data_IF_042261657028
#
_entry.id   IF_042261657028
#
_cell.length_a   1.000
_cell.length_b   1.000
_cell.length_c   1.000
_cell.angle_alpha   90.00
_cell.angle_beta   90.00
_cell.angle_gamma   90.00
#
_symmetry.space_group_name_H-M   'P 1'
#
loop_
_entity.id
_entity.type
_entity.pdbx_description
1 polymer ?
#
# COMPACT_ATOMS: atom_id res chain seq x y z
N UNK A 1 1.55 -1.07 12.75
CA UNK A 1 1.77 0.56 12.54
C UNK A 1 1.08 0.56 10.87
N UNK A 2 0.89 1.71 10.35
CA UNK A 2 0.36 1.54 8.83
C UNK A 2 1.29 2.63 8.39
N UNK A 3 2.27 2.55 7.12
CA UNK A 3 2.99 3.47 6.43
C UNK A 3 2.15 3.77 5.49
N UNK A 4 2.14 4.90 5.27
CA UNK A 4 1.35 5.65 3.81
C UNK A 4 2.61 6.50 3.27
N UNK A 5 2.91 6.49 1.84
CA UNK A 5 3.43 6.94 1.27
C UNK A 5 2.72 7.42 -0.29
N UNK A 6 3.08 8.11 -1.03
CA UNK A 6 2.93 8.84 -2.30
C UNK A 6 3.80 8.12 -3.43
N UNK A 7 3.72 7.69 -4.76
CA UNK A 7 4.26 7.56 -5.77
C UNK A 7 3.50 7.71 -7.42
N UNK A 8 4.15 9.39 -7.30
CA UNK A 8 3.85 9.87 -8.68
C UNK A 8 4.74 8.86 -9.67
N UNK A 9 3.24 8.79 -10.72
CA UNK A 9 3.70 8.05 -11.83
C UNK A 9 3.57 8.90 -13.12
N UNK A 10 4.06 8.82 -14.27
CA UNK A 10 3.24 9.26 -15.43
C UNK A 10 2.61 8.58 -16.27
N UNK A 11 1.84 9.66 -16.65
CA UNK A 11 0.23 9.16 -17.06
C UNK A 11 0.18 8.66 -18.47
N UNK A 12 -0.58 7.62 -19.22
CA UNK A 12 -0.57 7.12 -20.81
C UNK A 12 -1.84 6.85 -21.32
N UNK A 13 -1.52 8.24 -22.01
CA UNK A 13 -2.30 8.60 -22.98
C UNK A 13 -2.51 7.07 -24.16
N UNK A 14 -0.96 6.73 -24.32
CA UNK A 14 -1.11 5.90 -25.43
C UNK A 14 -0.47 5.09 -25.09
N UNK A 15 -0.01 3.69 -25.97
CA UNK A 15 1.06 2.74 -25.41
C UNK A 15 2.64 3.17 -26.06
N UNK A 16 3.80 3.26 -25.60
CA UNK A 16 5.22 3.66 -25.81
C UNK A 16 5.50 3.02 -27.13
N UNK A 17 5.99 3.79 -27.85
CA UNK A 17 6.73 3.20 -28.90
C UNK A 17 7.68 2.71 -29.17
N UNK A 18 7.87 1.59 -27.75
CA UNK A 18 8.67 -0.07 -27.70
C UNK A 18 8.64 -0.77 -28.92
N UNK A 19 7.16 -0.27 -29.64
CA UNK A 19 6.46 -1.41 -30.81
C UNK A 19 6.84 -1.07 -32.07
N UNK A 20 7.69 0.68 -31.95
CA UNK A 20 7.92 0.70 -33.49
C UNK A 20 9.31 1.46 -33.54
N UNK A 21 10.33 1.36 -32.84
CA UNK A 21 11.58 1.23 -32.92
C UNK A 21 12.15 2.44 -33.02
N UNK A 22 11.66 3.18 -32.61
CA UNK A 22 12.66 4.83 -32.78
C UNK A 22 12.87 5.81 -31.02
N UNK A 23 14.01 6.09 -31.63
CA UNK A 23 14.86 6.47 -29.85
C UNK A 23 14.56 7.52 -29.74
N UNK A 24 13.91 8.53 -29.79
CA UNK A 24 13.23 9.87 -29.96
C UNK A 24 11.91 10.03 -29.69
N UNK A 25 11.40 9.94 -28.84
CA UNK A 25 9.84 10.30 -28.04
C UNK A 25 9.52 9.78 -26.68
N UNK A 26 9.73 10.67 -25.98
CA UNK A 26 9.45 10.33 -24.34
C UNK A 26 8.30 10.21 -23.92
N UNK A 27 7.45 9.71 -23.31
CA UNK A 27 5.94 9.95 -22.92
C UNK A 27 5.90 11.00 -22.65
N UNK A 28 6.64 12.19 -22.98
CA UNK A 28 6.25 13.71 -22.86
C UNK A 28 4.78 13.80 -22.74
N UNK A 29 4.39 14.61 -21.55
CA UNK A 29 3.14 15.60 -22.02
C UNK A 29 1.75 15.45 -21.26
N UNK A 30 1.42 14.47 -21.04
CA UNK A 30 0.17 14.14 -20.43
C UNK A 30 -0.25 14.35 -18.79
N UNK A 31 0.83 14.56 -18.19
CA UNK A 31 0.69 14.74 -17.08
C UNK A 31 1.29 13.91 -15.81
N UNK A 32 0.48 13.62 -14.33
CA UNK A 32 1.22 13.23 -13.83
C UNK A 32 -0.37 12.12 -12.90
N UNK A 33 0.12 11.06 -12.70
CA UNK A 33 -0.95 10.18 -11.62
C UNK A 33 -0.41 9.44 -10.69
N UNK A 34 -1.28 9.25 -9.46
CA UNK A 34 -0.13 8.97 -7.93
C UNK A 34 -1.09 7.75 -7.28
N UNK A 35 -0.04 6.86 -6.82
CA UNK A 35 -0.46 6.03 -6.93
C UNK A 35 -0.36 5.98 -5.12
N UNK A 36 -1.24 6.14 -4.19
CA UNK A 36 -1.08 6.08 -2.91
C UNK A 36 -0.95 5.20 -2.31
N UNK A 37 -0.25 4.68 -1.62
CA UNK A 37 0.12 3.15 -0.71
C UNK A 37 -0.18 3.39 1.38
N UNK A 38 -0.33 2.27 1.42
CA UNK A 38 -0.97 2.38 2.87
C UNK A 38 -0.11 0.36 2.90
N UNK A 39 0.76 0.24 3.73
CA UNK A 39 1.32 -0.91 3.71
C UNK A 39 1.55 -1.09 5.50
N UNK A 40 0.97 -2.15 6.06
CA UNK A 40 1.22 -2.49 7.58
C UNK A 40 2.49 -2.99 7.79
N UNK A 41 3.16 -3.14 8.88
CA UNK A 41 3.91 -2.99 9.57
C UNK A 41 4.32 -4.55 10.14
N UNK A 42 3.23 -5.42 10.54
CA UNK A 42 3.59 -6.63 11.09
C UNK A 42 3.04 -7.74 9.77
N UNK A 43 1.95 -7.40 8.92
CA UNK A 43 1.36 -8.98 8.34
C UNK A 43 1.38 -8.55 6.52
N UNK A 44 2.32 -7.25 6.53
CA UNK A 44 2.81 -7.01 5.52
C UNK A 44 1.36 -6.58 4.36
N UNK A 45 0.35 -6.47 4.38
CA UNK A 45 -0.55 -6.14 3.74
C UNK A 45 -0.75 -5.08 3.46
N UNK A 46 -1.41 -4.41 1.93
CA UNK A 46 -0.99 -3.69 1.60
C UNK A 46 -2.59 -2.75 1.01
N UNK A 47 -2.91 -1.78 1.15
CA UNK A 47 -3.74 -1.15 0.54
C UNK A 47 -3.37 -0.06 -0.56
N UNK A 48 -4.12 0.21 -1.38
CA UNK A 48 -3.37 1.08 -2.66
C UNK A 48 -4.54 1.50 -3.59
N UNK A 49 -4.59 3.02 -3.99
CA UNK A 49 -5.13 3.52 -4.61
C UNK A 49 -4.42 4.40 -5.61
N UNK A 50 -5.60 4.42 -6.63
CA UNK A 50 -4.96 5.92 -7.88
C UNK A 50 -5.68 6.93 -7.82
N UNK A 51 -4.88 7.94 -7.49
CA UNK A 51 -5.47 9.55 -7.58
C UNK A 51 -4.87 10.33 -8.77
N UNK A 52 -5.99 11.52 -8.82
CA UNK A 52 -5.40 12.27 -9.90
C UNK A 52 -4.50 13.10 -9.65
N UNK A 53 -4.35 13.70 -8.48
CA UNK A 53 -3.17 14.50 -7.54
C UNK A 53 -2.90 13.98 -6.58
N UNK A 54 -1.62 14.84 -5.69
CA UNK A 54 -1.58 14.26 -4.56
C UNK A 54 -2.12 15.31 -3.07
N UNK A 55 -3.13 16.26 -3.29
CA UNK A 55 -3.61 17.18 -2.65
C UNK A 55 -4.23 16.64 -1.05
N UNK A 56 -4.00 17.31 -0.41
CA UNK A 56 -4.49 16.97 0.85
C UNK A 56 -5.69 16.17 1.21
N UNK A 57 -7.04 16.72 -0.11
CA UNK A 57 -7.90 15.98 -0.22
C UNK A 57 -7.90 14.68 -0.46
N UNK A 58 -7.39 14.26 -0.96
CA UNK A 58 -6.66 13.31 -1.40
C UNK A 58 -6.27 11.85 -0.78
N UNK A 59 -5.52 12.98 0.00
CA UNK A 59 -4.89 12.04 1.31
C UNK A 59 -5.51 11.51 2.02
N UNK A 60 -6.44 12.68 2.48
CA UNK A 60 -7.51 12.56 3.80
C UNK A 60 -8.53 11.50 3.37
N UNK A 61 -9.29 11.32 2.35
CA UNK A 61 -10.02 10.24 1.52
C UNK A 61 -9.07 9.23 1.39
N UNK A 62 -7.80 8.64 1.19
CA UNK A 62 -7.35 7.61 0.96
C UNK A 62 -6.82 7.59 2.47
N UNK A 63 -6.84 7.95 3.47
CA UNK A 63 -6.72 7.40 5.33
C UNK A 63 -7.82 7.08 5.13
N UNK A 64 -9.11 7.33 5.26
CA UNK A 64 -10.27 6.84 5.46
C UNK A 64 -10.52 5.88 4.67
N UNK A 65 -10.54 5.80 3.58
CA UNK A 65 -10.41 4.35 3.04
C UNK A 65 -9.77 3.41 3.29
N UNK A 66 -8.48 3.37 3.33
CA UNK A 66 -7.63 2.68 4.22
C UNK A 66 -7.66 1.83 5.09
N UNK A 67 -7.94 2.77 6.28
CA UNK A 67 -8.76 2.02 7.62
C UNK A 67 -10.25 1.96 7.35
N UNK A 68 -11.10 1.77 6.61
CA UNK A 68 -11.99 1.46 6.65
C UNK A 68 -12.15 0.23 5.84
N UNK A 69 -10.97 0.01 5.03
CA UNK A 69 -10.28 -1.32 4.38
C UNK A 69 -9.98 -2.45 5.50
N UNK A 70 -8.48 -1.81 5.86
CA UNK A 70 -7.90 -2.68 7.42
C UNK A 70 -9.04 -3.17 8.79
N UNK A 71 -10.03 -2.43 8.86
CA UNK A 71 -11.28 -2.58 9.76
C UNK A 71 -11.97 -3.83 9.24
N UNK A 72 -11.95 -3.50 7.98
CA UNK A 72 -13.13 -4.82 7.43
C UNK A 72 -12.01 -6.02 7.24
N UNK A 73 -10.82 -6.07 7.14
CA UNK A 73 -9.79 -7.24 7.79
C UNK A 73 -9.95 -7.46 9.73
N UNK A 74 -10.33 -6.87 10.13
CA UNK A 74 -10.12 -6.90 11.51
C UNK A 74 -9.02 -6.19 12.51
N UNK A 75 -8.07 -5.68 11.05
CA UNK A 75 -7.20 -4.90 11.58
C UNK A 75 -7.24 -3.07 12.04
N UNK A 76 -7.06 -3.25 13.87
CA UNK A 76 -7.12 -1.90 14.06
C UNK A 76 -6.00 -0.95 13.37
N UNK A 77 -6.36 0.56 12.98
CA UNK A 77 -5.46 1.44 12.77
C UNK A 77 -5.13 2.06 14.08
N UNK A 78 -3.73 2.13 14.81
CA UNK A 78 -3.72 2.79 15.88
C UNK A 78 -2.82 3.85 16.00
N UNK A 79 -1.25 3.45 14.72
CA UNK A 79 -0.36 4.61 14.51
C UNK A 79 -0.12 4.48 12.93
N UNK A 80 0.47 5.71 12.30
CA UNK A 80 0.90 6.34 11.04
C UNK A 80 2.07 6.92 11.27
N UNK A 81 2.39 6.09 9.85
CA UNK A 81 4.12 6.87 9.60
C UNK A 81 4.10 7.08 8.58
N UNK A 82 3.69 8.64 7.98
CA UNK A 82 4.06 8.97 6.41
C UNK A 82 5.42 9.51 6.22
N UNK A 83 5.86 9.96 5.20
CA UNK A 83 6.80 10.82 4.69
C UNK A 83 6.48 12.48 4.95
N UNK A 84 7.54 13.65 5.00
CA UNK A 84 7.00 14.95 5.36
C UNK A 84 6.30 15.80 4.14
N UNK A 85 5.86 14.68 3.01
CA UNK A 85 5.01 15.62 2.25
C UNK A 85 3.96 16.42 2.38
N UNK A 86 4.03 17.36 1.69
CA UNK A 86 3.00 18.90 2.38
C UNK A 86 1.34 18.25 2.27
N UNK A 87 0.98 17.10 1.56
CA UNK A 87 -0.29 16.57 2.07
C UNK A 87 -0.43 16.03 3.41
N UNK A 88 0.59 15.41 3.88
CA UNK A 88 0.45 14.84 5.14
C UNK A 88 0.58 15.91 6.40
N UNK A 89 1.87 16.91 6.06
CA UNK A 89 1.63 17.65 7.17
C UNK A 89 0.62 18.83 7.04
N UNK A 90 -0.99 18.54 6.55
CA UNK A 90 -1.87 19.90 6.49
C UNK A 90 -2.58 19.40 7.50
N UNK A 91 -2.76 20.39 7.64
CA UNK A 91 -4.06 20.47 9.72
C UNK A 91 -5.51 19.11 8.99
N UNK A 92 -5.73 19.35 8.12
CA UNK A 92 -6.81 18.71 7.46
C UNK A 92 -6.67 17.32 7.42
N UNK A 93 -5.37 16.55 7.45
CA UNK A 93 -4.57 15.22 7.40
C UNK A 93 -5.01 15.52 8.79
N UNK A 94 -4.07 16.19 9.81
CA UNK A 94 -3.90 15.85 10.92
C UNK A 94 -4.85 15.74 11.74
N UNK A 95 -6.17 16.42 11.32
CA UNK A 95 -7.44 16.33 11.98
C UNK A 95 -8.54 14.98 11.65
N UNK A 96 -7.90 14.45 10.70
CA UNK A 96 -8.58 13.17 10.00
C UNK A 96 -7.53 12.34 11.12
N UNK A 97 -6.66 12.35 11.17
CA UNK A 97 -6.10 11.82 11.86
C UNK A 97 -6.26 11.24 13.42
N UNK A 98 -6.94 12.38 13.76
CA UNK A 98 -7.37 12.74 15.18
C UNK A 98 -8.83 12.20 15.66
N UNK A 99 -9.70 12.24 14.51
CA UNK A 99 -11.02 11.58 14.36
C UNK A 99 -11.22 10.33 14.20
N UNK A 100 -9.84 9.88 13.60
CA UNK A 100 -10.02 8.20 13.50
C UNK A 100 -8.73 7.71 14.42
N UNK A 101 -8.76 8.50 15.73
CA UNK A 101 -8.17 8.10 17.18
C UNK A 101 -6.63 7.88 16.55
N UNK A 102 -5.86 7.96 15.23
CA UNK A 102 -4.71 7.11 14.92
C UNK A 102 -3.35 8.39 15.36
N UNK A 103 -2.38 7.71 15.99
CA UNK A 103 -1.38 8.73 16.39
C UNK A 103 -0.53 8.48 15.31
N UNK A 104 -0.34 9.88 14.68
CA UNK A 104 -0.04 9.89 13.56
C UNK A 104 1.78 10.70 13.71
N UNK A 105 2.60 10.05 13.05
CA UNK A 105 4.17 10.70 12.70
C UNK A 105 4.80 11.09 11.41
N UNK A 106 6.23 11.31 11.01
CA UNK A 106 6.55 11.64 10.17
C UNK A 106 7.84 10.95 10.21
N UNK A 107 8.67 10.42 9.32
CA UNK A 107 9.40 9.51 8.91
C UNK A 107 10.86 10.63 9.44
N UNK A 108 11.60 10.41 9.89
CA UNK A 108 12.92 11.23 9.90
C UNK A 108 13.80 11.43 9.27
N UNK A 109 14.36 12.54 8.70
CA UNK A 109 15.12 12.83 8.08
C UNK A 109 16.99 11.28 8.61
N UNK A 110 17.00 10.99 7.12
CA UNK A 110 18.26 10.63 6.93
C UNK A 110 18.38 8.74 7.95
N UNK A 111 16.53 8.13 8.15
CA UNK A 111 16.71 6.94 8.66
C UNK A 111 15.77 6.48 7.60
N UNK A 112 16.40 5.83 6.30
CA UNK A 112 15.31 5.04 5.15
C UNK A 112 14.68 3.73 5.86
N UNK A 113 15.38 3.23 6.63
CA UNK A 113 15.33 1.87 7.63
C UNK A 113 13.78 2.06 7.99
N UNK A 114 13.23 3.04 8.24
CA UNK A 114 12.00 3.41 9.09
C UNK A 114 10.53 3.31 8.01
N UNK A 115 10.95 3.29 6.69
CA UNK A 115 10.35 3.63 5.58
C UNK A 115 11.05 2.56 4.51
N UNK A 116 11.61 1.59 4.57
CA UNK A 116 12.30 0.29 3.48
C UNK A 116 10.95 -0.67 3.24
N UNK A 117 9.42 -0.41 4.07
CA UNK A 117 8.53 -1.42 4.22
C UNK A 117 7.56 -0.82 3.10
N UNK A 118 7.58 0.87 2.53
CA UNK A 118 6.30 1.05 1.72
C UNK A 118 7.26 1.17 0.62
N UNK A 119 8.95 1.55 0.83
CA UNK A 119 9.58 1.67 -0.27
C UNK A 119 9.58 0.32 -1.22
N UNK A 120 10.26 -1.04 -0.18
CA UNK A 120 10.28 -1.96 -0.70
C UNK A 120 8.80 -2.46 -1.64
N UNK A 121 7.59 -2.62 -1.26
CA UNK A 121 6.34 -1.99 -1.73
C UNK A 121 6.41 -1.57 -2.43
N UNK A 122 6.40 -0.63 -2.82
CA UNK A 122 6.41 0.36 -4.01
C UNK A 122 7.63 0.08 -5.46
N UNK A 123 8.66 -0.21 -4.72
CA UNK A 123 9.73 -1.20 -5.52
C UNK A 123 8.75 -2.09 -6.40
N UNK A 124 8.37 -2.97 -5.74
CA UNK A 124 7.68 -4.55 -6.23
C UNK A 124 6.71 -3.95 -6.94
N UNK A 125 5.98 -2.65 -6.99
CA UNK A 125 4.71 -2.34 -7.58
C UNK A 125 4.82 -2.15 -8.49
N UNK A 126 6.31 -1.45 -9.19
CA UNK A 126 6.52 -0.52 -10.28
C UNK A 126 7.32 -1.87 -11.09
N UNK A 127 8.14 -2.81 -11.09
CA UNK A 127 8.67 -4.17 -11.22
C UNK A 127 7.78 -4.67 -11.77
N UNK A 128 6.34 -4.84 -11.36
CA UNK A 128 5.87 -6.36 -11.59
C UNK A 128 4.62 -5.68 -12.33
N UNK A 129 3.77 -4.78 -11.88
CA UNK A 129 3.12 -4.13 -12.53
C UNK A 129 3.05 -2.68 -13.50
N UNK A 130 3.48 -1.61 -12.54
CA UNK A 130 3.65 -0.16 -13.15
C UNK A 130 4.46 -0.46 -14.72
N UNK A 131 5.50 -0.92 -14.55
CA UNK A 131 6.39 -1.14 -15.78
C UNK A 131 6.67 -2.56 -16.31
N UNK A 132 6.18 -3.99 -15.80
CA UNK A 132 6.06 -4.93 -16.33
C UNK A 132 5.66 -5.02 -17.64
N UNK A 133 4.59 -4.61 -18.19
CA UNK A 133 3.06 -4.59 -19.55
C UNK A 133 3.26 -3.42 -19.82
N UNK A 134 2.90 -3.65 -21.33
CA UNK A 134 2.93 -2.34 -22.37
C UNK A 134 1.24 -2.10 -21.92
N UNK A 135 0.98 -0.89 -20.82
CA UNK A 135 -0.30 -0.59 -21.46
C UNK A 135 -0.88 0.08 -21.95
N UNK A 136 -2.29 0.22 -22.64
CA UNK A 136 -2.33 0.93 -23.64
C UNK A 136 -2.89 2.53 -23.23
N UNK A 137 -3.76 2.71 -22.24
CA UNK A 137 -3.72 3.88 -21.47
C UNK A 137 -3.95 3.65 -19.91
N UNK A 138 -3.73 4.91 -19.25
CA UNK A 138 -3.98 4.68 -17.78
C UNK A 138 -5.13 3.90 -17.03
N UNK A 139 -6.16 3.98 -17.63
CA UNK A 139 -7.44 3.26 -17.23
C UNK A 139 -7.04 1.85 -17.33
N UNK A 140 -6.28 1.36 -18.20
CA UNK A 140 -5.92 -0.28 -18.15
C UNK A 140 -4.95 -0.66 -17.47
N UNK A 141 -3.99 0.61 -17.01
CA UNK A 141 -2.83 0.28 -16.04
C UNK A 141 -3.69 0.02 -14.69
N UNK A 142 -4.71 0.62 -14.05
CA UNK A 142 -5.62 0.97 -12.72
C UNK A 142 -6.42 -0.50 -12.82
N UNK A 143 -7.16 -1.02 -14.07
CA UNK A 143 -7.51 -2.12 -14.34
C UNK A 143 -6.61 -3.26 -13.41
N UNK A 144 -5.41 -3.57 -13.70
CA UNK A 144 -4.30 -4.09 -13.40
C UNK A 144 -4.15 -4.03 -12.08
N UNK A 145 -3.84 -3.16 -11.75
CA UNK A 145 -3.72 -2.53 -10.05
C UNK A 145 -4.33 -3.82 -9.55
N UNK A 146 -5.29 -3.66 -8.87
CA UNK A 146 -6.76 -5.08 -8.49
C UNK A 146 -5.83 -6.11 -8.28
N UNK A 147 -5.81 -6.94 -9.28
CA UNK A 147 -5.33 -8.21 -9.59
C UNK A 147 -3.75 -8.46 -9.03
N UNK A 148 -3.07 -7.25 -9.24
CA UNK A 148 -1.33 -7.45 -8.55
C UNK A 148 -1.87 -7.00 -7.33
N UNK A 149 -2.30 -6.50 -6.72
CA UNK A 149 -2.26 -5.99 -5.22
C UNK A 149 -3.14 -7.21 -4.90
N UNK A 150 -3.89 -7.70 -5.08
CA UNK A 150 -4.24 -9.11 -4.81
C UNK A 150 -3.36 -10.27 -4.61
N UNK A 151 -2.78 -10.34 -5.24
CA UNK A 151 -1.84 -11.23 -5.89
C UNK A 151 -0.31 -10.94 -4.87
N UNK A 152 -0.15 -9.79 -4.49
CA UNK A 152 1.04 -9.45 -3.62
C UNK A 152 0.10 -10.00 -2.52
N UNK A 153 -1.02 -9.34 -1.90
CA UNK A 153 -0.70 -9.68 -0.62
C UNK A 153 -1.56 -10.74 -0.12
N UNK A 154 -2.16 -11.69 -1.15
CA UNK A 154 -2.05 -12.76 -0.48
C UNK A 154 -1.39 -14.41 -0.60
N UNK A 155 -0.57 -13.94 -2.27
CA UNK A 155 -0.22 -15.21 -2.85
C UNK A 155 1.29 -15.16 -2.91
N UNK A 156 1.70 -13.57 -2.44
CA UNK A 156 3.35 -13.61 -1.99
C UNK A 156 4.02 -13.95 -1.18
N UNK A 157 5.02 -14.98 -1.42
CA UNK A 157 5.97 -15.15 -0.10
C UNK A 157 6.44 -14.38 0.18
N UNK A 158 6.44 -13.63 1.48
CA UNK A 158 7.26 -12.50 1.84
C UNK A 158 8.25 -12.96 2.94
N UNK A 159 9.21 -12.89 1.86
CA UNK A 159 10.80 -13.47 2.78
C UNK A 159 11.10 -13.22 4.07
N UNK A 160 10.32 -11.91 4.51
CA UNK A 160 10.54 -11.68 5.94
C UNK A 160 9.42 -11.47 6.32
N UNK A 161 8.76 -12.61 6.33
CA UNK A 161 7.71 -13.60 7.35
C UNK A 161 7.62 -14.78 7.52
N UNK A 162 9.14 -15.33 6.99
CA UNK A 162 9.59 -16.97 6.75
C UNK A 162 8.92 -17.73 5.57
N UNK A 163 8.42 -16.70 4.58
CA UNK A 163 8.50 -17.32 3.14
C UNK A 163 7.13 -17.82 2.98
N UNK A 164 6.34 -17.20 3.88
CA UNK A 164 4.74 -17.74 3.84
C UNK A 164 3.95 -16.82 3.16
N UNK A 165 3.21 -17.29 2.33
CA UNK A 165 1.82 -16.24 1.99
C UNK A 165 0.72 -16.34 2.70
N UNK A 166 0.08 -15.36 3.04
CA UNK A 166 -0.95 -15.30 4.15
C UNK A 166 -2.18 -15.74 4.16
N UNK A 167 -2.41 -16.43 2.81
CA UNK A 167 -3.48 -17.75 2.48
C UNK A 167 -3.22 -18.42 4.04
N UNK A 168 -1.31 -19.24 3.42
CA UNK A 168 -1.28 -20.30 4.52
C UNK A 168 -1.22 -19.70 5.98
N UNK A 169 -0.98 -18.36 6.75
CA UNK A 169 -1.49 -17.92 8.14
C UNK A 169 -2.47 -17.83 8.39
N UNK A 170 -3.67 -17.77 7.68
CA UNK A 170 -4.97 -17.91 8.01
C UNK A 170 -5.72 -19.18 8.04
N UNK A 171 -5.21 -20.43 7.43
CA UNK A 171 -5.17 -21.74 7.48
C UNK A 171 -5.12 -22.35 8.85
N UNK A 172 -3.57 -21.63 9.06
CA UNK A 172 -3.08 -22.71 10.02
C UNK A 172 -3.87 -22.21 11.82
N UNK A 173 -4.21 -20.40 12.06
CA UNK A 173 -5.04 -20.48 12.94
C UNK A 173 -6.78 -20.44 12.96
N UNK A 174 -7.43 -21.19 11.58
CA UNK A 174 -8.30 -21.98 11.77
C UNK A 174 -8.28 -23.35 12.05
N UNK A 175 -7.93 -23.58 11.80
CA UNK A 175 -7.22 -25.26 11.79
C UNK A 175 -6.62 -25.20 13.49
N UNK A 176 -6.36 -25.03 14.46
CA UNK A 176 -5.77 -25.31 15.48
C UNK A 176 -6.73 -25.30 16.50
N UNK A 177 -7.60 -26.06 17.02
CA UNK A 177 -8.36 -26.04 17.99
C UNK A 177 -7.41 -25.85 19.29
N UNK A 178 -7.84 -24.55 20.15
CA UNK A 178 -7.44 -24.28 21.37
C UNK A 178 -7.63 -25.22 22.68
N UNK A 179 -6.60 -25.90 22.98
CA UNK A 179 -6.41 -26.79 24.03
C UNK A 179 -5.95 -26.14 25.13
N UNK A 180 -6.46 -25.77 25.84
CA UNK A 180 -6.55 -25.67 27.68
C UNK A 180 -7.93 -26.07 28.13
N UNK A 181 -7.56 -27.03 28.94
CA UNK A 181 -7.96 -27.93 29.95
C UNK A 181 -7.11 -27.49 31.18
N UNK A 182 -7.54 -26.56 32.20
CA UNK A 182 -6.89 -26.38 33.27
C UNK A 182 -7.37 -27.67 34.31
N UNK A 183 -6.88 -28.25 35.56
CA UNK A 183 -7.59 -29.22 35.99
C UNK A 183 -7.95 -28.65 37.12
N UNK A 184 -9.55 -28.66 36.80
CA UNK A 184 -10.33 -28.27 38.80
C UNK A 184 -9.59 -29.08 40.21
N UNK A 185 -9.02 -28.32 40.90
CA UNK A 185 -8.71 -28.95 42.09
C UNK A 185 -9.51 -28.88 42.56
N UNK A 186 -10.39 -30.09 43.39
CA UNK A 186 -11.24 -29.99 44.08
C UNK A 186 -10.57 -31.25 45.53
N UNK A 187 -11.03 -30.72 46.61
CA UNK A 187 -10.66 -30.85 47.61
C UNK A 187 -10.44 -32.22 48.29
#
# INVERSE_FOLDING_TARGET
MLHIDIKTLGRIARPSHRVTGNRRDTVDGVGWEYLFVAVDDHARIAFTAMHPDETKRSAVQFLRDAVAWYAGLGVQVRRLLTDNGSAFRSHEFARACQELGIRHKFTRAYRPQTNGKAERFIQSALREWAYAWTYQNSAHRIEALASWQHHYNWHRAHSAIGGIALETTIAQKVLSPSSRSSPMTQS
#
